data_IF_784190893673
#
_entry.id   IF_784190893673
#
_cell.length_a   1.000
_cell.length_b   1.000
_cell.length_c   1.000
_cell.angle_alpha   90.00
_cell.angle_beta   90.00
_cell.angle_gamma   90.00
#
_symmetry.space_group_name_H-M   'P 1'
#
loop_
_entity.id
_entity.type
_entity.pdbx_description
1 polymer ?
#
# COMPACT_ATOMS: atom_id res chain seq x y z
N UNK A 1 -2.41 -11.85 85.86
CA UNK A 1 -1.34 -12.82 85.18
C UNK A 1 -2.21 -13.72 84.99
N UNK A 2 -1.75 -14.44 83.47
CA UNK A 2 -0.99 -14.26 82.64
C UNK A 2 -1.61 -14.49 81.16
N UNK A 3 -1.85 -13.76 80.08
CA UNK A 3 -2.45 -14.00 78.95
C UNK A 3 -2.36 -15.12 78.19
N UNK A 4 -3.10 -15.86 77.10
CA UNK A 4 -2.11 -16.25 76.44
C UNK A 4 -3.72 -16.51 75.79
N UNK A 5 -3.76 -15.38 74.26
CA UNK A 5 -4.32 -15.19 72.83
C UNK A 5 -3.50 -16.25 71.48
N UNK A 6 -4.54 -17.01 71.44
CA UNK A 6 -4.28 -17.83 70.48
C UNK A 6 -4.88 -16.49 69.46
N UNK A 7 -3.61 -16.26 68.76
CA UNK A 7 -4.04 -15.39 67.08
C UNK A 7 -4.01 -16.43 66.01
N UNK A 8 -5.41 -16.90 65.23
CA UNK A 8 -5.30 -17.01 64.43
C UNK A 8 -4.63 -16.71 63.38
N UNK A 9 -3.34 -16.60 62.53
CA UNK A 9 -2.62 -16.36 61.53
C UNK A 9 -4.15 -16.42 60.04
N UNK A 10 -4.59 -15.53 59.75
CA UNK A 10 -5.56 -15.75 58.97
C UNK A 10 -4.80 -15.11 57.64
N UNK A 11 -3.53 -15.91 56.84
CA UNK A 11 -3.21 -15.77 55.70
C UNK A 11 -4.43 -15.45 54.69
N UNK A 12 -4.75 -14.02 54.47
CA UNK A 12 -5.35 -14.07 52.96
C UNK A 12 -4.63 -13.76 52.03
N UNK A 13 -4.03 -15.14 51.05
CA UNK A 13 -3.78 -14.39 50.22
C UNK A 13 -4.83 -14.18 49.02
N UNK A 14 -4.96 -12.48 48.88
CA UNK A 14 -5.52 -12.20 47.48
C UNK A 14 -4.75 -12.67 46.43
N UNK A 15 -4.87 -13.74 45.51
CA UNK A 15 -4.10 -13.88 44.68
C UNK A 15 -4.71 -12.97 43.82
N UNK A 16 -3.98 -11.49 43.31
CA UNK A 16 -4.41 -11.02 42.34
C UNK A 16 -4.47 -11.78 40.56
N UNK A 17 -5.49 -11.99 40.23
CA UNK A 17 -5.27 -12.61 39.54
C UNK A 17 -5.24 -11.27 38.05
N UNK A 18 -3.70 -11.07 37.98
CA UNK A 18 -3.84 -10.35 36.49
C UNK A 18 -4.38 -10.81 35.86
N UNK A 19 -5.69 -10.69 35.52
CA UNK A 19 -6.06 -10.76 33.80
C UNK A 19 -5.01 -10.44 32.61
N UNK A 20 -4.51 -10.90 32.50
CA UNK A 20 -3.41 -11.00 31.10
C UNK A 20 -4.18 -10.07 29.93
N UNK A 21 -4.21 -9.04 29.87
CA UNK A 21 -4.89 -8.29 28.51
C UNK A 21 -4.39 -9.03 27.48
N UNK A 22 -5.39 -9.44 26.79
CA UNK A 22 -4.80 -9.87 25.21
C UNK A 22 -4.54 -9.16 24.36
N UNK A 23 -3.43 -9.73 23.99
CA UNK A 23 -2.57 -8.84 22.73
C UNK A 23 -3.87 -8.11 22.11
N UNK A 24 -3.55 -7.24 21.55
CA UNK A 24 -4.95 -6.51 20.77
C UNK A 24 -4.76 -6.75 18.99
N UNK A 25 -3.36 -7.38 18.91
CA UNK A 25 -4.06 -8.40 17.68
C UNK A 25 -3.87 -10.25 18.21
N UNK A 26 -4.24 -10.70 18.68
CA UNK A 26 -4.16 -11.78 19.00
C UNK A 26 -5.43 -12.28 17.95
N UNK A 27 -5.52 -13.67 17.28
CA UNK A 27 -6.30 -13.99 15.88
C UNK A 27 -6.98 -14.87 17.06
N UNK A 28 -8.51 -14.03 17.19
CA UNK A 28 -9.17 -14.74 17.97
C UNK A 28 -10.12 -15.80 17.07
N UNK A 29 -11.64 -15.32 16.58
CA UNK A 29 -12.31 -15.99 15.45
C UNK A 29 -12.27 -15.20 14.19
N UNK A 30 -12.21 -15.90 13.26
CA UNK A 30 -12.31 -15.26 11.45
C UNK A 30 -13.59 -15.12 11.45
N UNK A 31 -13.71 -13.64 11.32
CA UNK A 31 -15.23 -12.90 10.48
C UNK A 31 -14.87 -12.95 9.31
N UNK A 32 -16.06 -13.85 8.84
CA UNK A 32 -16.75 -14.26 7.15
C UNK A 32 -17.15 -12.97 6.76
N UNK A 33 -16.58 -12.23 5.88
CA UNK A 33 -17.63 -11.39 5.31
C UNK A 33 -18.91 -11.59 4.72
N UNK A 34 -20.34 -10.50 5.34
CA UNK A 34 -21.51 -10.99 4.85
C UNK A 34 -21.97 -10.93 3.41
N UNK A 35 -21.05 -10.27 2.58
CA UNK A 35 -21.22 -10.01 1.26
C UNK A 35 -19.95 -10.29 0.41
N UNK A 36 -20.54 -10.85 -0.53
CA UNK A 36 -18.99 -10.91 -1.41
C UNK A 36 -19.47 -9.28 -2.66
N UNK A 37 -17.71 -9.17 -3.17
CA UNK A 37 -17.65 -7.71 -4.01
C UNK A 37 -17.87 -8.30 -5.24
N UNK A 38 -18.68 -7.62 -6.06
CA UNK A 38 -19.27 -7.92 -7.32
C UNK A 38 -17.50 -7.91 -8.12
N UNK A 39 -17.82 -8.37 -9.25
CA UNK A 39 -16.38 -8.38 -9.95
C UNK A 39 -16.37 -7.23 -10.75
N UNK A 40 -15.01 -6.25 -10.95
CA UNK A 40 -15.34 -4.98 -11.13
C UNK A 40 -15.35 -5.34 -12.89
N UNK A 41 -16.49 -4.16 -13.29
CA UNK A 41 -16.72 -4.14 -14.71
C UNK A 41 -18.34 -4.68 -14.83
N UNK A 42 -18.71 -5.45 -13.72
CA UNK A 42 -20.18 -6.21 -13.63
C UNK A 42 -21.09 -4.86 -13.53
N UNK A 43 -21.10 -3.94 -13.07
CA UNK A 43 -22.01 -2.65 -13.02
C UNK A 43 -21.41 -1.75 -14.04
N UNK A 44 -22.21 -1.57 -14.75
CA UNK A 44 -21.44 -0.60 -16.28
C UNK A 44 -22.68 0.53 -16.10
N UNK A 45 -21.68 1.94 -16.14
CA UNK A 45 -22.43 3.50 -16.35
C UNK A 45 -23.35 3.40 -17.62
N UNK A 46 -24.24 3.96 -17.30
CA UNK A 46 -25.45 4.65 -18.62
C UNK A 46 -25.54 5.97 -18.17
N UNK A 47 -26.03 6.58 -19.02
CA UNK A 47 -26.80 8.10 -18.74
C UNK A 47 -25.14 9.12 -18.74
N UNK A 48 -25.95 9.76 -17.65
CA UNK A 48 -24.78 10.77 -16.91
C UNK A 48 -23.44 10.48 -17.01
N UNK A 49 -23.30 9.43 -16.11
CA UNK A 49 -22.23 8.74 -15.59
C UNK A 49 -21.06 8.29 -16.47
N UNK A 50 -21.60 7.51 -17.62
CA UNK A 50 -21.31 6.95 -18.73
C UNK A 50 -20.48 8.72 -19.25
N UNK A 51 -21.41 9.63 -19.68
CA UNK A 51 -20.68 10.78 -20.40
C UNK A 51 -20.10 11.20 -19.83
N UNK A 52 -19.36 11.21 -18.15
CA UNK A 52 -18.50 11.90 -17.56
C UNK A 52 -17.42 11.30 -17.83
N UNK A 53 -17.41 9.79 -17.99
CA UNK A 53 -16.22 8.81 -18.14
C UNK A 53 -15.54 9.02 -19.56
N UNK A 54 -16.49 8.98 -20.62
CA UNK A 54 -16.62 9.70 -22.02
C UNK A 54 -15.46 10.84 -21.87
N UNK A 55 -16.24 11.92 -21.15
CA UNK A 55 -15.49 13.48 -21.42
C UNK A 55 -14.46 13.25 -20.73
N UNK A 56 -14.12 12.38 -19.95
CA UNK A 56 -12.57 12.54 -18.71
C UNK A 56 -11.37 11.90 -19.80
N UNK A 57 -12.04 10.76 -20.14
CA UNK A 57 -11.39 9.91 -21.36
C UNK A 57 -11.15 10.85 -22.59
N UNK A 58 -11.86 11.95 -22.92
CA UNK A 58 -11.08 13.20 -23.94
C UNK A 58 -10.28 13.84 -23.50
N UNK A 59 -10.54 14.09 -21.67
CA UNK A 59 -9.65 15.20 -21.36
C UNK A 59 -8.09 14.72 -20.61
N UNK A 60 -8.08 14.77 -19.21
CA UNK A 60 -6.78 14.95 -18.57
C UNK A 60 -6.74 13.04 -18.50
N UNK A 61 -7.90 12.35 -17.91
CA UNK A 61 -7.47 10.93 -17.84
C UNK A 61 -7.19 10.38 -18.97
N UNK A 62 -7.40 10.65 -20.31
CA UNK A 62 -6.89 10.16 -21.57
C UNK A 62 -5.92 10.48 -22.03
N UNK A 63 -5.57 11.96 -21.26
CA UNK A 63 -4.39 12.56 -22.13
C UNK A 63 -3.57 13.17 -21.57
N UNK A 64 -3.12 12.89 -20.17
CA UNK A 64 -2.13 13.15 -19.15
C UNK A 64 -0.82 13.46 -19.85
N UNK A 65 0.20 11.53 -20.32
CA UNK A 65 0.83 11.37 -21.20
C UNK A 65 0.90 12.64 -21.92
N UNK A 66 0.54 13.24 -22.75
CA UNK A 66 0.43 14.20 -23.81
C UNK A 66 0.60 15.82 -22.62
N UNK A 67 -0.03 16.23 -21.40
CA UNK A 67 -0.34 16.96 -21.43
C UNK A 67 1.08 17.36 -20.20
N UNK A 68 1.80 16.65 -19.70
CA UNK A 68 2.89 15.82 -18.65
C UNK A 68 3.70 15.41 -19.40
N UNK A 69 4.38 14.84 -20.96
CA UNK A 69 5.12 14.34 -20.73
C UNK A 69 6.16 13.86 -20.20
N UNK A 70 7.23 15.04 -19.53
CA UNK A 70 8.31 14.48 -19.04
C UNK A 70 7.99 13.86 -17.85
N UNK A 71 6.57 13.79 -16.97
CA UNK A 71 6.83 13.23 -15.92
C UNK A 71 6.07 11.57 -16.12
N UNK A 72 5.34 11.71 -17.09
CA UNK A 72 4.53 10.32 -17.61
C UNK A 72 5.25 9.39 -18.77
N UNK A 73 6.15 9.91 -19.30
CA UNK A 73 6.40 9.72 -20.81
C UNK A 73 8.14 9.21 -20.63
N UNK A 74 8.51 10.62 -20.29
CA UNK A 74 9.86 10.77 -20.52
C UNK A 74 10.44 9.61 -18.95
N UNK A 75 10.22 9.73 -17.96
CA UNK A 75 10.44 9.40 -16.77
C UNK A 75 10.05 7.80 -16.54
N UNK A 76 10.91 6.69 -16.77
CA UNK A 76 10.48 5.83 -16.66
C UNK A 76 10.69 5.07 -15.81
N UNK A 77 10.37 5.32 -14.53
CA UNK A 77 10.57 4.92 -12.77
C UNK A 77 10.41 3.31 -12.40
N UNK A 78 9.36 2.69 -13.41
CA UNK A 78 9.44 1.14 -13.30
C UNK A 78 10.95 0.29 -14.22
N UNK A 79 11.50 0.78 -15.36
CA UNK A 79 12.17 0.21 -15.97
C UNK A 79 13.76 0.68 -16.00
N UNK A 80 14.06 2.35 -16.79
CA UNK A 80 15.52 3.30 -17.35
C UNK A 80 15.40 3.67 -16.17
N UNK A 81 14.52 4.48 -15.35
CA UNK A 81 14.64 5.35 -14.49
C UNK A 81 14.07 4.98 -13.03
N UNK A 82 14.73 3.93 -12.68
CA UNK A 82 14.51 3.78 -11.10
C UNK A 82 15.63 4.19 -10.51
N UNK A 83 14.97 5.02 -9.31
CA UNK A 83 15.64 5.50 -7.99
C UNK A 83 16.61 4.49 -7.60
N UNK A 84 18.16 5.21 -7.84
CA UNK A 84 19.29 4.55 -7.58
C UNK A 84 20.30 5.66 -6.47
N UNK A 85 21.40 5.58 -5.64
CA UNK A 85 21.68 6.35 -4.78
C UNK A 85 22.72 7.99 -5.50
N UNK A 86 22.58 7.55 -7.04
CA UNK A 86 22.99 8.64 -7.84
C UNK A 86 21.96 9.66 -8.38
N UNK A 87 21.00 9.49 -8.20
CA UNK A 87 19.57 10.28 -8.20
C UNK A 87 19.43 11.08 -7.02
N UNK A 88 19.80 12.28 -6.96
CA UNK A 88 19.61 13.48 -6.26
C UNK A 88 18.40 14.13 -6.01
N UNK A 89 17.94 14.43 -7.53
CA UNK A 89 16.43 15.30 -7.99
C UNK A 89 15.55 14.27 -8.99
N UNK A 90 14.52 14.93 -9.35
CA UNK A 90 13.66 14.71 -9.92
C UNK A 90 12.62 15.80 -10.01
N UNK A 91 12.09 16.24 -11.26
CA UNK A 91 11.08 16.29 -11.94
C UNK A 91 9.76 16.13 -11.36
N UNK A 92 8.81 16.43 -10.04
CA UNK A 92 8.10 16.18 -9.44
C UNK A 92 6.96 16.72 -10.06
N UNK A 93 6.51 17.70 -11.07
CA UNK A 93 5.39 18.38 -11.30
C UNK A 93 4.66 19.73 -9.96
N UNK A 94 6.09 20.18 -9.16
CA UNK A 94 5.78 20.89 -7.99
C UNK A 94 7.47 21.42 -7.65
N UNK A 95 6.58 22.77 -7.00
CA UNK A 95 8.31 23.36 -6.63
C UNK A 95 8.97 23.21 -5.51
N UNK A 96 10.04 22.31 -5.27
CA UNK A 96 10.43 22.07 -4.05
C UNK A 96 10.90 22.85 -3.24
N UNK A 97 10.72 23.19 -2.14
CA UNK A 97 11.67 24.34 -1.18
C UNK A 97 12.86 23.60 -0.21
N UNK A 98 14.05 23.43 -0.68
CA UNK A 98 15.14 23.45 -0.23
C UNK A 98 15.87 22.33 -0.59
N UNK A 99 17.11 21.67 -0.27
CA UNK A 99 17.78 20.91 -0.56
C UNK A 99 17.58 19.79 -0.10
N UNK A 100 17.05 19.36 0.91
CA UNK A 100 17.06 18.09 1.91
C UNK A 100 15.67 17.67 1.91
N UNK A 101 14.60 18.30 1.36
CA UNK A 101 13.03 18.31 0.77
C UNK A 101 13.42 17.27 -0.54
N UNK A 102 13.56 17.17 -1.22
CA UNK A 102 14.15 16.65 -2.59
C UNK A 102 14.13 14.66 -2.68
N UNK A 103 14.56 14.77 -1.35
CA UNK A 103 14.89 12.75 -1.35
C UNK A 103 13.00 12.20 -0.89
N UNK A 104 12.76 13.36 -0.49
CA UNK A 104 11.21 13.12 -0.02
C UNK A 104 10.44 13.10 -0.70
N UNK A 105 10.15 13.57 -1.91
CA UNK A 105 9.50 13.51 -3.06
C UNK A 105 10.01 12.58 -4.05
N UNK A 106 10.98 12.11 -4.03
CA UNK A 106 11.55 11.18 -5.36
C UNK A 106 10.73 9.68 -5.48
N UNK A 107 10.06 9.31 -5.13
CA UNK A 107 8.63 8.44 -4.99
C UNK A 107 7.26 9.30 -5.38
N UNK A 108 7.10 10.42 -5.59
CA UNK A 108 5.69 11.23 -5.98
C UNK A 108 5.47 11.24 -7.40
N UNK A 109 6.71 10.53 -8.14
CA UNK A 109 6.29 10.20 -9.50
C UNK A 109 5.53 8.81 -9.53
N UNK A 110 5.72 7.94 -8.87
CA UNK A 110 5.14 6.83 -9.06
C UNK A 110 3.56 7.16 -8.40
N UNK A 111 3.34 7.80 -7.15
CA UNK A 111 2.04 8.34 -6.31
C UNK A 111 1.55 9.03 -8.24
N UNK A 112 1.91 9.62 -8.69
CA UNK A 112 1.18 10.76 -9.42
C UNK A 112 1.09 9.74 -11.14
N UNK A 113 1.90 8.96 -11.89
CA UNK A 113 2.12 8.43 -12.57
C UNK A 113 1.22 7.18 -12.60
N UNK A 114 1.48 6.46 -11.23
CA UNK A 114 0.05 4.97 -11.46
C UNK A 114 -1.16 5.42 -10.69
N UNK A 115 -1.12 6.29 -9.73
CA UNK A 115 -2.74 6.29 -9.48
C UNK A 115 -3.33 6.99 -11.10
N UNK A 116 -2.56 7.84 -11.81
CA UNK A 116 -3.44 8.13 -13.00
C UNK A 116 -3.49 6.69 -13.89
N UNK A 117 -2.14 6.07 -13.62
CA UNK A 117 -2.83 4.58 -14.46
C UNK A 117 -3.94 3.26 -13.89
N UNK A 118 -3.97 3.55 -13.10
CA UNK A 118 -5.35 3.10 -11.69
C UNK A 118 -6.41 3.78 -12.84
N UNK A 119 -6.52 4.79 -12.26
CA UNK A 119 -7.81 5.87 -13.34
C UNK A 119 -7.98 6.00 -14.71
N UNK A 120 -7.09 5.72 -15.36
CA UNK A 120 -7.15 5.70 -16.70
C UNK A 120 -7.47 3.77 -17.64
N UNK A 121 -6.95 2.82 -16.21
CA UNK A 121 -7.48 1.61 -16.91
C UNK A 121 -9.01 1.34 -16.53
N UNK A 122 -9.66 1.86 -15.23
CA UNK A 122 -10.77 1.60 -14.75
C UNK A 122 -11.80 2.40 -15.84
N UNK A 123 -11.29 3.72 -16.13
CA UNK A 123 -12.18 4.56 -17.34
C UNK A 123 -12.35 4.22 -18.96
N UNK A 124 -11.24 3.61 -19.57
CA UNK A 124 -11.16 2.76 -20.32
C UNK A 124 -11.58 0.92 -19.97
N UNK A 125 -11.11 0.29 -19.17
CA UNK A 125 -12.76 -0.60 -18.73
C UNK A 125 -13.81 -0.50 -18.58
N UNK A 126 -14.36 0.66 -17.77
CA UNK A 126 -16.34 1.29 -17.68
C UNK A 126 -16.54 1.73 -18.93
N UNK A 127 -15.72 2.78 -19.73
CA UNK A 127 -16.30 3.16 -21.04
C UNK A 127 -16.25 1.82 -22.00
N UNK A 128 -15.87 0.49 -22.16
CA UNK A 128 -15.51 -0.05 -23.28
C UNK A 128 -14.51 0.37 -23.98
N UNK A 129 -13.69 1.45 -24.39
CA UNK A 129 -13.46 2.08 -25.50
C UNK A 129 -11.99 1.07 -25.76
N UNK A 130 -12.39 0.78 -26.86
CA UNK A 130 -11.53 -0.53 -27.79
C UNK A 130 -10.11 0.58 -27.66
N UNK A 131 -9.78 1.53 -28.32
CA UNK A 131 -8.86 2.16 -28.42
C UNK A 131 -8.06 2.68 -27.39
N UNK A 132 -8.68 2.72 -26.30
CA UNK A 132 -8.37 3.11 -24.88
C UNK A 132 -7.56 1.73 -24.11
N UNK A 133 -8.89 0.86 -24.33
CA UNK A 133 -8.03 -0.19 -23.71
C UNK A 133 -6.98 -0.69 -24.54
N UNK A 134 -6.66 -1.01 -25.62
CA UNK A 134 -5.75 -1.27 -26.81
C UNK A 134 -4.15 -0.76 -26.00
N UNK A 135 -4.31 0.64 -26.02
CA UNK A 135 -3.17 1.61 -25.37
C UNK A 135 -3.27 1.15 -23.43
N UNK A 136 -3.73 0.70 -22.83
CA UNK A 136 -3.74 0.05 -21.64
C UNK A 136 -3.06 -1.30 -21.69
N UNK A 137 -3.69 -2.06 -22.72
CA UNK A 137 -2.55 -3.65 -22.82
C UNK A 137 -1.48 -3.08 -22.77
N UNK A 138 -0.94 -2.17 -24.03
CA UNK A 138 -0.14 -1.84 -24.33
C UNK A 138 1.16 -1.48 -23.12
N UNK A 139 0.73 -0.50 -21.83
CA UNK A 139 0.58 -0.29 -20.84
C UNK A 139 1.52 -1.47 -19.99
N UNK A 140 0.41 -2.34 -19.61
CA UNK A 140 0.52 -3.16 -18.79
C UNK A 140 1.30 -4.37 -19.55
N UNK A 141 1.78 -4.31 -20.81
CA UNK A 141 2.70 -5.67 -21.57
C UNK A 141 4.18 -4.71 -20.87
N UNK A 142 4.47 -3.50 -21.42
CA UNK A 142 5.74 -3.08 -20.98
C UNK A 142 5.85 -3.18 -19.77
N UNK A 143 5.11 -3.18 -18.53
CA UNK A 143 5.65 -3.14 -16.64
C UNK A 143 5.50 -4.69 -16.52
N UNK A 144 4.65 -5.60 -16.89
CA UNK A 144 5.00 -6.82 -17.16
C UNK A 144 6.71 -7.25 -17.79
N UNK A 145 6.91 -6.87 -18.57
CA UNK A 145 8.75 -6.61 -19.19
C UNK A 145 9.22 -6.55 -18.77
N UNK A 146 9.24 -5.36 -17.88
CA UNK A 146 10.14 -5.03 -16.99
C UNK A 146 10.32 -5.46 -15.53
N UNK A 147 9.40 -6.56 -14.98
CA UNK A 147 9.71 -7.33 -13.69
C UNK A 147 10.85 -8.16 -14.02
N UNK A 148 11.99 -7.84 -12.51
CA UNK A 148 13.29 -8.74 -12.68
C UNK A 148 12.83 -9.83 -12.53
N UNK A 149 13.63 -10.80 -12.33
CA UNK A 149 13.84 -12.38 -12.26
C UNK A 149 13.79 -12.52 -11.01
N UNK A 150 13.63 -11.99 -9.72
CA UNK A 150 13.26 -12.17 -8.58
C UNK A 150 11.85 -12.01 -8.21
N UNK A 151 11.18 -11.40 -9.43
CA UNK A 151 9.57 -10.91 -9.13
C UNK A 151 9.22 -9.15 -8.97
N UNK A 152 10.67 -8.35 -8.43
CA UNK A 152 10.47 -7.32 -8.55
C UNK A 152 9.52 -6.38 -9.79
N UNK A 153 8.56 -5.61 -8.79
CA UNK A 153 8.13 -4.40 -9.31
C UNK A 153 7.88 -3.18 -9.11
N UNK A 154 8.97 -2.30 -9.13
CA UNK A 154 9.06 -0.88 -7.95
C UNK A 154 10.00 -0.19 -8.76
N UNK A 155 9.96 0.93 -7.94
CA UNK A 155 10.83 2.25 -8.57
C UNK A 155 12.15 2.02 -8.00
N UNK A 156 12.81 1.48 -7.04
CA UNK A 156 14.45 1.31 -6.60
C UNK A 156 15.09 0.54 -7.13
N UNK A 157 16.50 0.83 -7.43
CA UNK A 157 17.22 0.10 -8.37
C UNK A 157 18.05 -1.35 -6.56
N UNK A 158 18.44 -1.91 -7.14
CA UNK A 158 19.14 -3.46 -6.32
C UNK A 158 19.75 -2.95 -5.05
N UNK A 159 20.55 -1.62 -4.96
CA UNK A 159 21.48 -1.09 -4.25
C UNK A 159 20.38 -0.59 -2.80
N UNK A 160 19.11 0.24 -3.39
CA UNK A 160 17.98 0.67 -2.33
C UNK A 160 16.63 -0.33 -1.94
N UNK A 161 16.73 -1.09 -2.99
CA UNK A 161 15.21 -1.88 -2.67
C UNK A 161 15.15 -2.37 -0.60
N UNK A 162 14.12 -2.12 -0.01
CA UNK A 162 14.09 -2.67 1.17
C UNK A 162 14.86 -1.92 2.08
N UNK A 163 15.59 -1.29 1.95
CA UNK A 163 17.38 -0.80 2.77
C UNK A 163 16.77 0.48 3.49
N UNK A 164 15.65 1.00 3.74
CA UNK A 164 15.60 2.29 4.62
C UNK A 164 15.36 2.23 5.92
N UNK A 165 15.98 3.61 6.15
CA UNK A 165 15.94 4.07 7.79
C UNK A 165 14.56 5.36 8.20
N UNK A 166 14.35 5.89 6.82
CA UNK A 166 13.48 6.82 6.99
C UNK A 166 12.71 7.18 5.77
N UNK A 167 12.03 8.19 4.99
CA UNK A 167 11.61 8.36 4.42
C UNK A 167 11.92 7.77 3.14
N UNK A 168 10.79 6.88 2.38
CA UNK A 168 10.92 6.25 1.38
C UNK A 168 9.50 5.86 1.01
N UNK A 169 9.71 5.39 -0.74
CA UNK A 169 8.22 5.20 -1.57
C UNK A 169 7.75 3.64 -1.82
N UNK A 170 8.81 2.93 -1.28
CA UNK A 170 8.77 1.48 -1.96
C UNK A 170 7.55 0.66 -1.73
N UNK A 171 6.72 0.59 -0.37
CA UNK A 171 5.62 -0.08 -0.68
C UNK A 171 4.25 0.69 -1.37
N UNK A 172 4.68 2.13 -1.14
CA UNK A 172 3.36 2.92 -1.54
C UNK A 172 3.67 2.80 -3.28
N UNK A 173 4.94 2.84 -3.77
CA UNK A 173 4.91 2.84 -5.23
C UNK A 173 4.65 1.55 -5.79
N UNK A 174 4.97 0.14 -5.11
CA UNK A 174 4.24 -1.09 -5.69
C UNK A 174 2.64 -0.92 -5.71
N UNK A 175 2.20 -0.25 -4.14
CA UNK A 175 0.87 -0.37 -4.12
C UNK A 175 0.09 0.17 -4.99
N UNK A 176 0.71 1.75 -5.64
CA UNK A 176 -0.15 2.30 -6.94
C UNK A 176 -0.12 1.96 -7.85
N UNK A 177 1.02 1.16 -8.31
CA UNK A 177 1.14 0.00 -9.55
C UNK A 177 -0.01 -0.90 -9.22
N UNK A 178 0.40 -1.70 -8.54
CA UNK A 178 -0.59 -2.89 -8.20
C UNK A 178 -1.94 -2.85 -8.07
N UNK A 179 -2.02 -1.96 -7.86
CA UNK A 179 -3.78 -1.72 -7.39
C UNK A 179 -4.32 -1.58 -9.23
N UNK A 180 -3.70 -0.68 -9.97
CA UNK A 180 -4.02 -0.99 -11.34
C UNK A 180 -3.83 -2.42 -12.14
N UNK A 181 -2.86 -2.44 -12.16
CA UNK A 181 -2.40 -4.25 -12.28
C UNK A 181 -3.67 -5.23 -11.70
N UNK A 182 -4.41 -4.79 -10.93
CA UNK A 182 -5.12 -6.01 -10.30
C UNK A 182 -6.41 -5.98 -11.20
N UNK A 183 -6.73 -4.43 -10.94
CA UNK A 183 -7.93 -3.89 -12.60
C UNK A 183 -7.98 -4.51 -13.23
N UNK A 184 -6.54 -4.27 -13.99
CA UNK A 184 -6.95 -5.23 -15.08
C UNK A 184 -6.89 -6.82 -15.44
N UNK A 185 -6.68 -7.11 -14.34
CA UNK A 185 -6.49 -8.79 -13.81
C UNK A 185 -8.02 -8.49 -13.90
N UNK A 186 -8.73 -8.00 -13.20
CA UNK A 186 -10.49 -8.32 -12.83
C UNK A 186 -10.66 -8.35 -14.20
N UNK A 187 -10.12 -7.18 -14.93
CA UNK A 187 -10.91 -7.17 -16.33
C UNK A 187 -10.66 -8.98 -17.18
N UNK A 188 -9.46 -8.88 -17.08
CA UNK A 188 -9.31 -9.52 -18.39
C UNK A 188 -8.88 -11.28 -17.96
N UNK A 189 -8.57 -11.35 -16.48
CA UNK A 189 -8.34 -12.65 -16.05
C UNK A 189 -7.02 -13.47 -16.29
N UNK A 190 -6.02 -12.81 -17.04
CA UNK A 190 -4.51 -13.37 -17.34
C UNK A 190 -4.26 -13.97 -15.95
N UNK A 191 -3.79 -15.22 -16.32
CA UNK A 191 -3.29 -15.91 -15.49
C UNK A 191 -1.46 -15.56 -15.68
N UNK A 192 -1.08 -14.98 -16.71
CA UNK A 192 0.15 -14.40 -16.45
C UNK A 192 0.28 -13.09 -15.45
N UNK A 193 -0.85 -12.19 -15.61
CA UNK A 193 -0.64 -11.17 -14.81
C UNK A 193 -0.92 -11.51 -13.37
N UNK A 194 -2.06 -12.45 -13.22
CA UNK A 194 -1.94 -12.56 -11.64
C UNK A 194 -0.69 -13.61 -11.13
N UNK A 195 0.14 -13.97 -11.73
CA UNK A 195 1.24 -14.91 -11.51
C UNK A 195 2.65 -13.31 -11.25
N UNK A 196 2.38 -12.82 -12.29
CA UNK A 196 3.43 -11.83 -11.84
C UNK A 196 3.24 -10.59 -10.57
N UNK A 197 1.79 -10.72 -10.44
CA UNK A 197 1.38 -9.82 -9.17
C UNK A 197 1.81 -10.26 -8.09
N UNK A 198 1.75 -11.88 -8.36
CA UNK A 198 2.10 -12.95 -7.09
C UNK A 198 3.41 -12.87 -6.97
N UNK A 199 4.30 -13.01 -7.51
CA UNK A 199 6.06 -13.14 -7.98
C UNK A 199 6.19 -11.64 -7.14
N UNK A 200 5.63 -10.36 -7.49
CA UNK A 200 5.91 -8.81 -7.07
C UNK A 200 5.52 -9.13 -5.45
N UNK A 201 4.37 -9.09 -5.09
CA UNK A 201 3.70 -9.51 -3.28
C UNK A 201 5.12 -10.57 -3.13
N UNK A 202 5.39 -11.60 -3.74
CA UNK A 202 6.27 -12.55 -2.91
C UNK A 202 7.85 -11.64 -2.79
N UNK A 203 8.43 -11.34 -3.78
CA UNK A 203 9.46 -10.61 -3.56
C UNK A 203 9.09 -9.29 -2.44
N UNK A 204 8.05 -8.16 -2.33
CA UNK A 204 8.35 -7.54 -1.31
C UNK A 204 7.90 -8.40 0.32
N UNK A 205 7.79 -9.62 0.50
CA UNK A 205 7.14 -10.79 1.57
C UNK A 205 9.03 -11.02 1.95
N UNK A 206 9.54 -11.17 0.43
CA UNK A 206 10.86 -11.45 0.96
C UNK A 206 11.95 -10.49 1.73
N UNK A 207 11.55 -9.05 1.20
CA UNK A 207 12.18 -7.59 1.32
C UNK A 207 12.00 -7.55 2.77
N UNK A 208 10.43 -7.69 3.47
CA UNK A 208 10.21 -7.12 4.31
C UNK A 208 9.55 -8.53 5.08
N UNK A 209 10.11 -9.49 5.37
CA UNK A 209 9.99 -10.60 6.38
C UNK A 209 9.09 -10.53 7.69
N UNK A 210 8.13 -11.13 8.04
CA UNK A 210 7.75 -10.87 8.94
C UNK A 210 8.52 -11.24 10.61
N UNK A 211 7.92 -10.53 11.06
CA UNK A 211 8.82 -10.56 13.14
C UNK A 211 10.59 -10.15 12.66
N UNK A 212 11.00 -10.29 11.37
CA UNK A 212 12.15 -10.33 10.84
C UNK A 212 12.68 -8.64 10.27
N UNK A 213 11.69 -7.65 10.33
CA UNK A 213 11.73 -6.38 9.50
C UNK A 213 11.15 -5.77 10.07
N UNK A 214 11.05 -4.10 9.62
CA UNK A 214 10.31 -2.71 10.23
C UNK A 214 10.21 -2.02 9.27
N UNK A 215 8.98 -1.93 8.36
CA UNK A 215 9.07 -1.92 7.17
C UNK A 215 8.24 -0.30 7.09
N UNK A 216 7.84 0.08 8.15
CA UNK A 216 7.28 1.69 8.70
C UNK A 216 8.57 1.64 9.66
N UNK A 217 9.89 1.77 10.28
CA UNK A 217 10.64 2.34 10.89
C UNK A 217 11.45 3.59 10.59
N UNK A 218 11.19 4.73 10.88
CA UNK A 218 12.18 5.81 10.66
C UNK A 218 12.72 6.53 11.83
N UNK A 219 13.36 7.15 11.46
CA UNK A 219 14.58 8.34 12.18
C UNK A 219 13.33 9.50 12.52
N UNK A 220 12.73 9.90 11.71
CA UNK A 220 12.05 11.16 11.36
C UNK A 220 10.07 10.37 11.51
N UNK A 221 9.64 11.39 12.69
CA UNK A 221 7.97 10.98 12.79
C UNK A 221 7.47 11.25 11.63
N UNK A 222 7.74 12.15 10.96
CA UNK A 222 7.17 12.59 9.83
C UNK A 222 7.85 12.59 8.31
N UNK A 223 6.48 11.53 8.21
CA UNK A 223 7.36 10.47 6.28
C UNK A 223 5.62 10.61 5.93
N UNK A 224 5.94 10.64 4.70
CA UNK A 224 4.55 10.56 3.57
C UNK A 224 4.82 9.19 2.77
N UNK A 225 5.81 8.60 1.76
CA UNK A 225 5.62 7.53 1.62
C UNK A 225 5.47 6.12 2.12
N UNK A 226 6.16 6.54 3.45
CA UNK A 226 6.69 5.55 3.91
C UNK A 226 5.57 5.08 4.82
N UNK A 227 4.35 5.97 5.27
CA UNK A 227 3.53 6.24 6.00
C UNK A 227 2.94 5.22 4.93
N UNK A 228 2.31 5.78 3.71
CA UNK A 228 1.57 5.75 2.40
C UNK A 228 2.06 4.24 2.29
N UNK A 229 2.63 3.62 2.36
CA UNK A 229 3.02 2.44 2.67
C UNK A 229 1.76 1.38 3.49
N UNK A 230 1.64 2.15 3.92
CA UNK A 230 0.27 0.76 5.14
C UNK A 230 -1.09 0.48 3.60
N UNK A 231 -0.98 1.41 2.95
CA UNK A 231 -2.11 0.56 1.21
C UNK A 231 -2.09 -0.43 0.65
N UNK A 232 -0.38 -1.12 0.93
CA UNK A 232 -0.05 -1.84 0.61
C UNK A 232 -1.23 -3.55 1.03
N UNK A 233 -1.67 -3.16 2.09
CA UNK A 233 -2.70 -3.56 2.91
C UNK A 233 -4.23 -3.99 1.37
N UNK A 234 -4.55 -2.82 0.73
CA UNK A 234 -5.63 -2.95 -0.62
C UNK A 234 -4.73 -4.74 -1.29
N UNK A 235 -3.19 -4.51 -1.61
CA UNK A 235 -2.80 -5.65 -2.79
C UNK A 235 -2.92 -6.62 -1.68
N UNK A 236 -2.88 -7.17 -0.57
CA UNK A 236 -3.13 -8.41 0.32
C UNK A 236 -4.12 -8.89 0.47
N UNK A 237 -5.27 -8.01 1.07
CA UNK A 237 -6.39 -8.07 0.93
C UNK A 237 -7.16 -8.49 -0.52
N UNK A 238 -6.81 -7.53 -1.71
CA UNK A 238 -7.26 -8.40 -3.12
C UNK A 238 -6.43 -10.03 -3.40
N UNK A 239 -5.24 -10.28 -3.22
CA UNK A 239 -4.30 -11.69 -3.33
C UNK A 239 -5.33 -11.83 -2.27
N UNK A 240 -5.55 -12.02 -1.23
CA UNK A 240 -6.19 -13.21 -0.60
C UNK A 240 -7.64 -13.51 -1.09
N UNK A 241 -8.59 -12.36 -1.52
CA UNK A 241 -9.59 -12.57 -2.04
C UNK A 241 -9.82 -12.97 -3.22
N UNK A 242 -8.82 -13.60 -4.09
CA UNK A 242 -8.35 -13.93 -5.47
C UNK A 242 -7.83 -15.15 -4.97
N UNK A 243 -6.79 -15.86 -4.29
CA UNK A 243 -6.28 -17.04 -4.50
C UNK A 243 -7.19 -17.83 -2.98
N UNK A 244 -7.46 -17.07 -2.02
CA UNK A 244 -7.77 -17.64 -1.02
C UNK A 244 -6.76 -17.61 0.65
N UNK A 245 -5.80 -17.50 0.10
CA UNK A 245 -4.25 -17.85 0.45
C UNK A 245 -4.44 -17.26 1.82
N UNK A 246 -3.95 -17.20 3.12
CA UNK A 246 -4.08 -16.39 4.27
C UNK A 246 -3.02 -15.97 4.23
N UNK A 247 -1.52 -16.43 4.04
CA UNK A 247 -0.54 -15.41 4.11
C UNK A 247 -0.29 -14.14 3.75
N UNK A 248 -1.30 -13.63 3.01
CA UNK A 248 -1.60 -12.46 2.33
C UNK A 248 -2.04 -11.66 3.68
N UNK A 249 -4.02 -12.09 4.24
CA UNK A 249 -3.97 -11.11 5.07
C UNK A 249 -2.88 -11.07 6.63
N UNK A 250 -2.33 -12.57 7.18
CA UNK A 250 -1.24 -12.58 7.43
C UNK A 250 -0.22 -11.59 7.84
N UNK A 251 0.18 -11.71 6.01
CA UNK A 251 0.96 -10.40 5.86
C UNK A 251 0.54 -9.05 6.16
N UNK A 252 -0.95 -8.90 5.68
CA UNK A 252 -1.11 -7.30 5.81
C UNK A 252 -1.82 -6.89 7.46
N UNK A 253 -1.55 -7.77 8.27
CA UNK A 253 -1.44 -8.13 9.59
C UNK A 253 -0.51 -7.26 10.06
N UNK A 254 0.49 -7.78 9.65
CA UNK A 254 2.23 -7.75 9.93
C UNK A 254 2.47 -6.26 9.91
N UNK A 255 2.29 -5.68 8.66
CA UNK A 255 2.49 -4.21 8.08
C UNK A 255 1.59 -3.13 9.08
N UNK A 256 0.18 -4.05 9.59
CA UNK A 256 -0.28 -2.69 10.56
C UNK A 256 0.16 -3.05 11.54
N UNK A 257 0.83 -4.08 12.53
CA UNK A 257 1.04 -3.97 13.59
C UNK A 257 2.64 -3.29 13.28
N UNK A 258 3.23 -3.37 12.78
CA UNK A 258 4.70 -2.68 12.72
C UNK A 258 4.33 -1.24 12.75
N UNK A 259 3.63 -0.76 11.65
CA UNK A 259 3.05 0.50 11.25
C UNK A 259 2.75 1.10 12.83
N UNK A 260 1.81 0.70 13.38
CA UNK A 260 1.25 0.98 14.72
C UNK A 260 2.10 0.81 15.66
N UNK A 261 3.30 0.10 15.68
CA UNK A 261 4.35 0.04 16.70
C UNK A 261 5.21 1.14 16.83
N UNK A 262 5.66 1.56 15.41
CA UNK A 262 6.34 2.76 14.72
C UNK A 262 6.59 4.31 16.31
N UNK A 263 7.44 5.36 15.65
CA UNK A 263 6.44 6.54 16.19
C UNK A 263 6.59 7.44 14.87
N UNK A 264 5.75 7.38 14.82
CA UNK A 264 4.97 8.00 13.44
C UNK A 264 3.79 9.53 14.00
N UNK A 265 3.86 10.23 12.97
CA UNK A 265 2.94 11.50 13.22
C UNK A 265 1.35 10.96 12.74
N UNK A 266 0.91 9.68 12.67
CA UNK A 266 -0.07 9.62 11.47
C UNK A 266 -1.17 9.32 12.21
N UNK A 267 -2.67 9.05 11.96
CA UNK A 267 -3.80 8.56 12.98
C UNK A 267 -4.05 7.12 12.92
N UNK A 268 -4.10 6.66 11.80
CA UNK A 268 -4.31 5.36 11.98
C UNK A 268 -3.24 4.24 12.68
N UNK A 269 -2.87 4.80 13.54
CA UNK A 269 -2.16 3.92 14.42
C UNK A 269 -2.98 2.94 15.96
N UNK A 270 -3.13 2.02 15.69
CA UNK A 270 -4.05 1.40 16.78
C UNK A 270 -4.34 2.46 18.49
N UNK A 271 -2.87 2.89 18.47
CA UNK A 271 -3.36 3.52 20.19
C UNK A 271 -3.74 4.91 19.90
N UNK A 272 -3.85 5.10 18.81
CA UNK A 272 -4.04 6.34 18.91
C UNK A 272 -5.73 6.45 18.30
N UNK A 273 -6.23 5.82 17.28
CA UNK A 273 -7.64 5.10 17.11
C UNK A 273 -8.16 4.54 18.42
N UNK A 274 -7.80 4.25 18.88
CA UNK A 274 -8.55 4.08 20.88
C UNK A 274 -9.14 5.49 21.50
N UNK A 275 -8.04 6.33 21.44
CA UNK A 275 -8.12 7.90 22.25
C UNK A 275 -9.48 8.34 21.55
N UNK A 276 -10.32 8.40 22.00
CA UNK A 276 -11.71 9.03 22.01
C UNK A 276 -11.50 10.98 21.72
N UNK A 277 -10.80 11.49 22.29
CA UNK A 277 -10.49 12.74 23.10
C UNK A 277 -9.05 12.94 21.70
N UNK A 278 -8.59 12.37 21.20
CA UNK A 278 -7.44 12.54 20.05
C UNK A 278 -7.77 12.84 18.55
N UNK A 279 -7.78 14.53 18.77
CA UNK A 279 -8.52 15.01 17.04
C UNK A 279 -7.08 14.09 16.23
N UNK A 280 -7.93 14.08 14.81
CA UNK A 280 -7.28 13.54 13.99
C UNK A 280 -6.58 14.71 13.32
N UNK A 281 -4.57 14.52 12.77
CA UNK A 281 -4.48 16.16 12.65
C UNK A 281 -3.14 15.45 11.88
N UNK A 282 -2.84 14.09 11.06
CA UNK A 282 -2.08 12.91 10.73
C UNK A 282 -2.50 13.67 9.04
N UNK A 283 -1.81 12.70 8.54
CA UNK A 283 -2.07 12.23 6.95
C UNK A 283 -2.90 10.80 7.38
N UNK A 284 -4.43 11.16 6.84
CA UNK A 284 -4.98 10.14 7.28
C UNK A 284 -4.98 8.79 6.35
N UNK A 285 -3.87 8.08 6.55
CA UNK A 285 -3.36 6.72 6.11
C UNK A 285 -3.69 5.61 6.63
#
# INVERSE_FOLDING_TARGET
>A
MNVKSLIILALNLTAAIAVAQEHPYAKIKPMLPKLEPLPFGSVRPTGWLKQQIDQNLAGFTGHLDSLAPDLIIHDDIYVNDRLSKKVKNKEVGALAHGDDVQVQFLWWNSETQSNWRDGYIRSAILAQDQTHLKRVQRYIDKILASQDVDGYLGIYDPELRYKFDNENGELWAQTTLLRGLLAWYDYTKSPKLLEAIKMSAGNTMNGFPIGKSHPFYSKNPNVGGLSHGLAYTDVMESLYVITKNRKYLDYGLFLYKDFSSQILNEDAQFSKLLKEDLALKGHGV
#
